data_IF_924402382148
#
_entry.id   IF_924402382148
#
_cell.length_a   1.000
_cell.length_b   1.000
_cell.length_c   1.000
_cell.angle_alpha   90.00
_cell.angle_beta   90.00
_cell.angle_gamma   90.00
#
_symmetry.space_group_name_H-M   'P 1'
#
loop_
_entity.id
_entity.type
_entity.pdbx_description
1 polymer ?
#
# COMPACT_ATOMS: atom_id res chain seq x y z
N UNK A 1 -65.44 -3.32 30.49
CA UNK A 1 -65.14 -3.40 29.01
C UNK A 1 -63.39 -3.43 28.80
N UNK A 2 -62.73 -4.70 28.51
CA UNK A 2 -61.66 -4.93 27.75
C UNK A 2 -60.33 -4.11 28.47
N UNK A 3 -59.34 -5.08 29.20
CA UNK A 3 -57.84 -4.73 29.93
C UNK A 3 -57.31 -5.76 28.14
N UNK A 4 -56.21 -5.03 27.78
CA UNK A 4 -55.27 -5.78 26.60
C UNK A 4 -54.04 -4.95 27.16
N UNK A 5 -53.15 -4.65 27.90
CA UNK A 5 -51.88 -6.06 27.65
C UNK A 5 -51.09 -5.56 26.55
N UNK A 6 -49.80 -4.70 26.91
CA UNK A 6 -48.72 -3.96 26.69
C UNK A 6 -47.82 -5.30 26.06
N UNK A 7 -47.62 -5.89 25.05
CA UNK A 7 -46.34 -6.64 24.86
C UNK A 7 -45.18 -5.98 24.36
N UNK A 8 -44.32 -5.62 25.08
CA UNK A 8 -43.07 -4.93 24.92
C UNK A 8 -42.41 -5.99 24.80
N UNK A 9 -41.74 -6.28 23.21
CA UNK A 9 -40.69 -7.59 22.48
C UNK A 9 -39.39 -6.71 22.41
N UNK A 10 -38.49 -7.16 23.67
CA UNK A 10 -37.29 -6.79 23.75
C UNK A 10 -36.92 -7.87 22.41
N UNK A 11 -36.45 -6.96 21.84
CA UNK A 11 -35.35 -7.70 20.44
C UNK A 11 -33.82 -8.36 20.88
N UNK A 12 -33.64 -9.34 21.10
CA UNK A 12 -32.07 -9.63 21.39
C UNK A 12 -31.52 -9.61 19.94
N UNK A 13 -30.77 -8.26 19.65
CA UNK A 13 -29.49 -8.17 18.92
C UNK A 13 -28.61 -8.89 19.12
N UNK A 14 -27.97 -10.28 18.73
CA UNK A 14 -26.79 -10.83 19.33
C UNK A 14 -26.02 -9.84 18.75
N UNK A 15 -24.87 -9.34 19.41
CA UNK A 15 -23.53 -8.58 18.52
C UNK A 15 -22.57 -9.83 18.28
N UNK A 16 -22.76 -10.96 17.29
CA UNK A 16 -21.89 -11.82 17.01
C UNK A 16 -21.13 -11.04 15.23
N UNK A 17 -20.37 -10.16 15.89
CA UNK A 17 -19.43 -9.60 14.58
C UNK A 17 -18.44 -10.81 13.78
N UNK A 18 -19.70 -11.17 13.02
CA UNK A 18 -19.21 -11.98 11.77
C UNK A 18 -18.95 -10.77 11.06
N UNK A 19 -18.19 -10.51 10.81
CA UNK A 19 -18.52 -9.51 9.52
C UNK A 19 -18.02 -10.28 8.36
N UNK A 20 -19.45 -9.79 7.79
CA UNK A 20 -19.94 -10.26 6.08
C UNK A 20 -18.70 -10.26 5.59
N UNK A 21 -18.41 -11.56 4.63
CA UNK A 21 -17.16 -11.33 3.87
C UNK A 21 -17.48 -10.47 2.76
N UNK A 22 -16.11 -9.17 2.75
CA UNK A 22 -16.32 -8.17 2.03
C UNK A 22 -16.29 -8.89 0.83
N UNK A 23 -17.57 -8.28 0.06
CA UNK A 23 -17.39 -8.89 -1.44
C UNK A 23 -16.22 -8.49 -2.39
N UNK A 24 -15.65 -9.32 -2.88
CA UNK A 24 -14.12 -8.53 -3.44
C UNK A 24 -14.82 -7.72 -4.56
N UNK A 25 -14.22 -6.55 -4.91
CA UNK A 25 -14.76 -5.21 -5.75
C UNK A 25 -14.07 -5.88 -6.97
N UNK A 26 -15.54 -5.37 -7.45
CA UNK A 26 -15.62 -5.37 -8.65
C UNK A 26 -14.41 -5.78 -10.07
N UNK A 27 -13.45 -7.01 -10.65
CA UNK A 27 -12.80 -6.51 -11.85
C UNK A 27 -11.40 -6.59 -10.51
N UNK A 28 -11.43 -6.96 -9.05
CA UNK A 28 -10.00 -7.36 -8.71
C UNK A 28 -9.60 -8.81 -8.54
N UNK A 29 -8.74 -9.14 -7.93
CA UNK A 29 -8.22 -10.15 -7.91
C UNK A 29 -7.91 -10.54 -6.01
N UNK A 30 -7.90 -11.79 -5.50
CA UNK A 30 -7.38 -11.83 -4.46
C UNK A 30 -5.75 -12.00 -4.95
N UNK A 31 -4.78 -12.00 -4.09
CA UNK A 31 -3.07 -12.24 -4.21
C UNK A 31 -2.26 -12.11 -2.79
N UNK A 32 -1.48 -12.74 -2.97
CA UNK A 32 -0.19 -12.17 -2.05
C UNK A 32 0.61 -11.80 -2.82
N UNK A 33 1.53 -10.60 -2.29
CA UNK A 33 2.46 -9.54 -3.41
C UNK A 33 3.64 -10.31 -2.65
N UNK A 34 3.88 -11.12 -3.39
CA UNK A 34 5.31 -11.85 -2.75
C UNK A 34 6.48 -11.21 -3.11
N UNK A 35 7.58 -11.93 -2.74
CA UNK A 35 9.10 -11.14 -2.68
C UNK A 35 9.69 -11.76 -3.44
N UNK A 36 9.94 -10.74 -4.82
CA UNK A 36 11.12 -11.69 -5.80
C UNK A 36 12.60 -12.01 -5.19
N UNK A 37 12.86 -11.67 -4.04
CA UNK A 37 14.21 -12.10 -3.50
C UNK A 37 14.09 -13.32 -3.01
N UNK A 38 12.68 -13.70 -2.06
CA UNK A 38 12.45 -14.87 -1.54
C UNK A 38 10.95 -15.23 -1.44
N UNK A 39 10.80 -16.29 -2.14
CA UNK A 39 9.06 -15.89 -2.62
C UNK A 39 8.36 -16.53 -1.03
N UNK A 40 9.35 -16.87 0.10
CA UNK A 40 8.70 -17.26 1.21
C UNK A 40 8.34 -15.81 2.02
N UNK A 41 8.71 -14.68 1.02
CA UNK A 41 8.13 -13.71 2.26
C UNK A 41 7.23 -13.06 1.06
N UNK A 42 6.08 -12.06 1.86
CA UNK A 42 5.13 -11.62 1.41
C UNK A 42 4.93 -10.12 2.08
N UNK A 43 4.12 -9.18 1.45
CA UNK A 43 3.86 -7.88 1.98
C UNK A 43 2.74 -8.09 3.05
N UNK A 44 2.78 -7.32 4.11
CA UNK A 44 2.11 -7.42 4.62
C UNK A 44 1.46 -6.22 5.49
N UNK A 45 1.05 -5.38 6.37
CA UNK A 45 1.24 -4.24 6.81
C UNK A 45 1.13 -5.53 8.71
N UNK A 46 1.94 -4.43 9.23
CA UNK A 46 2.40 -4.99 10.94
C UNK A 46 1.04 -5.04 11.78
N UNK A 47 -0.42 -4.23 11.70
CA UNK A 47 -1.31 -4.97 11.77
C UNK A 47 -2.48 -3.92 11.04
N UNK A 48 -3.86 -4.05 11.13
CA UNK A 48 -4.54 -3.73 10.04
C UNK A 48 -5.37 -2.81 10.70
N UNK A 49 -4.44 -1.79 10.79
CA UNK A 49 -5.09 -0.21 11.72
C UNK A 49 -4.59 0.49 10.09
N UNK A 50 -5.23 1.54 10.10
CA UNK A 50 -4.59 3.11 9.41
C UNK A 50 -3.83 3.76 10.07
N UNK A 51 -2.53 3.74 9.42
CA UNK A 51 -1.46 4.87 9.78
C UNK A 51 -0.19 3.18 10.29
N UNK A 52 -0.13 2.23 10.06
CA UNK A 52 0.34 0.83 9.85
C UNK A 52 1.69 0.79 9.30
N UNK A 53 2.66 0.64 9.45
CA UNK A 53 4.09 0.55 8.48
C UNK A 53 3.34 -1.33 7.96
N UNK A 54 3.80 -1.07 6.22
CA UNK A 54 3.58 -2.26 5.78
C UNK A 54 5.40 -2.79 5.59
N UNK A 55 5.23 -3.80 6.06
CA UNK A 55 6.82 -4.65 6.30
C UNK A 55 6.39 -5.84 5.56
N UNK A 56 7.67 -6.64 5.43
CA UNK A 56 7.51 -8.24 4.52
C UNK A 56 7.58 -9.25 5.89
N UNK A 57 6.90 -10.04 5.94
CA UNK A 57 6.30 -11.31 6.53
C UNK A 57 6.89 -12.64 5.97
N UNK A 58 6.77 -13.62 6.58
CA UNK A 58 6.87 -14.89 6.11
C UNK A 58 5.44 -15.29 5.68
N UNK A 59 5.09 -16.29 4.68
CA UNK A 59 4.11 -16.68 3.89
C UNK A 59 3.40 -17.52 4.82
N UNK A 60 2.18 -16.93 5.42
CA UNK A 60 1.13 -17.93 6.20
C UNK A 60 -0.06 -18.03 5.80
N UNK A 61 -0.44 -17.88 4.54
CA UNK A 61 -1.41 -17.85 4.31
C UNK A 61 -2.88 -17.02 4.66
N UNK A 62 -2.57 -16.32 5.80
CA UNK A 62 -3.47 -15.82 7.02
C UNK A 62 -4.68 -14.26 5.75
N UNK A 63 -5.35 -13.81 6.28
CA UNK A 63 -6.36 -12.75 5.57
C UNK A 63 -5.64 -11.53 5.49
N UNK A 64 -4.67 -11.49 6.21
CA UNK A 64 -4.06 -9.85 6.78
C UNK A 64 -2.75 -9.85 5.78
N UNK A 65 -2.55 -11.26 4.79
CA UNK A 65 -1.05 -11.70 3.95
C UNK A 65 -1.90 -11.03 2.50
N UNK A 66 -3.12 -11.18 2.24
CA UNK A 66 -3.91 -11.18 1.46
C UNK A 66 -4.35 -9.53 0.55
N UNK A 67 -4.40 -9.48 -0.77
CA UNK A 67 -4.47 -8.03 -0.88
C UNK A 67 -5.41 -7.78 -2.44
N UNK A 68 -6.39 -7.05 -2.52
CA UNK A 68 -7.44 -7.16 -3.24
C UNK A 68 -6.69 -6.42 -4.75
N UNK A 69 -6.15 -6.92 -5.78
CA UNK A 69 -5.38 -5.76 -6.97
C UNK A 69 -6.38 -5.78 -8.31
N UNK A 70 -6.16 -4.96 -8.71
CA UNK A 70 -6.90 -4.76 -9.95
C UNK A 70 -5.47 -4.48 -11.24
N UNK A 71 -5.63 -4.69 -12.53
CA UNK A 71 -4.49 -3.99 -13.41
C UNK A 71 -4.81 -3.03 -14.08
N UNK A 72 -3.80 -2.04 -14.62
CA UNK A 72 -3.33 -0.63 -14.50
C UNK A 72 -3.22 -0.14 -13.07
N UNK A 73 -3.67 1.09 -13.23
CA UNK A 73 -3.42 2.11 -12.17
C UNK A 73 -4.85 2.33 -10.94
N UNK A 74 -4.82 1.80 -9.85
CA UNK A 74 -5.65 1.16 -9.10
C UNK A 74 -5.70 1.29 -7.64
N UNK A 75 -6.49 0.97 -6.81
CA UNK A 75 -5.94 1.05 -5.57
C UNK A 75 -5.43 -0.48 -5.39
N UNK A 76 -4.37 -0.62 -4.34
CA UNK A 76 -4.63 -1.82 -3.87
C UNK A 76 -5.01 -2.00 -2.46
N UNK A 77 -5.81 -3.08 -1.82
CA UNK A 77 -6.85 -3.02 -0.73
C UNK A 77 -6.77 -3.97 0.26
N UNK A 78 -6.50 -4.17 1.05
CA UNK A 78 -6.03 -5.32 2.08
C UNK A 78 -7.45 -6.04 2.36
N UNK A 79 -7.37 -6.91 1.95
CA UNK A 79 -8.13 -8.06 2.04
C UNK A 79 -9.24 -7.82 2.95
N UNK A 80 -10.82 -7.68 2.80
CA UNK A 80 -11.77 -7.97 4.16
C UNK A 80 -11.39 -6.89 4.88
N UNK A 81 -10.97 -5.67 4.44
CA UNK A 81 -10.82 -4.20 5.35
C UNK A 81 -11.43 -3.27 4.08
N UNK A 82 -11.65 -1.87 4.54
CA UNK A 82 -11.11 -0.71 4.01
C UNK A 82 -9.87 -0.28 4.18
N UNK A 83 -9.06 -0.36 4.15
CA UNK A 83 -7.28 0.02 4.34
C UNK A 83 -7.06 -0.82 2.67
N UNK A 84 -6.29 0.65 2.67
CA UNK A 84 -5.87 0.59 1.20
C UNK A 84 -4.22 0.48 1.21
N UNK A 85 -3.07 0.62 0.31
CA UNK A 85 -1.80 0.47 0.27
C UNK A 85 -1.56 2.20 0.24
N UNK A 86 -0.76 2.66 1.00
CA UNK A 86 -0.57 4.40 0.54
C UNK A 86 1.02 4.92 0.51
N UNK A 87 1.17 5.28 -0.56
CA UNK A 87 2.95 5.89 -0.61
C UNK A 87 3.13 6.95 0.36
N UNK A 88 1.82 7.37 1.72
CA UNK A 88 2.31 8.18 2.40
C UNK A 88 2.79 9.80 2.22
N UNK A 89 2.60 10.22 3.03
CA UNK A 89 2.79 11.99 3.09
C UNK A 89 4.30 12.51 2.64
N UNK A 90 5.13 11.62 2.96
CA UNK A 90 6.55 12.17 2.30
C UNK A 90 5.80 11.82 0.53
N UNK A 91 5.41 10.65 -0.08
CA UNK A 91 5.21 10.63 -1.80
C UNK A 91 4.13 11.88 -1.77
N UNK A 92 2.95 12.61 -1.14
CA UNK A 92 2.24 13.62 -1.51
C UNK A 92 3.09 15.20 -1.28
N UNK A 93 4.07 14.89 -0.90
CA UNK A 93 5.02 16.08 -0.47
C UNK A 93 5.89 15.83 -2.01
N UNK A 94 6.30 14.99 -2.33
CA UNK A 94 7.14 14.67 -3.43
C UNK A 94 6.21 14.73 -4.72
N UNK A 95 5.11 14.55 -4.89
CA UNK A 95 4.20 14.38 -6.06
C UNK A 95 3.76 16.06 -6.14
N UNK A 96 3.30 16.82 -5.00
CA UNK A 96 3.17 18.38 -5.14
C UNK A 96 4.30 19.07 -5.31
N UNK A 97 5.58 18.75 -5.29
CA UNK A 97 6.51 19.10 -5.44
C UNK A 97 7.02 18.93 -7.30
N UNK A 98 6.88 17.94 -7.55
CA UNK A 98 7.08 17.70 -9.01
C UNK A 98 5.95 18.54 -10.06
N UNK A 99 5.18 18.75 -9.24
CA UNK A 99 3.76 19.08 -10.24
C UNK A 99 3.58 20.86 -10.10
N UNK A 100 5.10 21.22 -9.49
CA UNK A 100 4.72 23.15 -9.23
C UNK A 100 5.99 23.45 -10.36
N UNK A 101 5.37 24.68 -10.84
CA UNK A 101 6.53 25.62 -12.13
C UNK A 101 7.65 25.49 -10.92
N UNK A 102 8.52 25.83 -12.33
CA UNK A 102 10.22 25.91 -11.85
C UNK A 102 10.38 26.31 -10.70
N UNK A 103 10.81 25.91 -9.59
CA UNK A 103 10.89 26.87 -8.24
C UNK A 103 11.63 28.10 -8.10
N UNK A 104 11.33 29.33 -8.42
CA UNK A 104 12.35 30.18 -8.36
C UNK A 104 13.60 29.91 -7.16
N UNK A 105 14.71 30.14 -6.84
CA UNK A 105 15.83 30.11 -6.42
C UNK A 105 15.43 30.34 -4.81
N UNK A 106 14.86 31.23 -4.70
CA UNK A 106 14.07 31.84 -3.46
C UNK A 106 13.24 30.54 -2.46
N UNK A 107 12.95 29.96 -3.15
CA UNK A 107 11.76 28.72 -2.76
C UNK A 107 12.49 27.00 -2.12
N UNK A 108 13.70 27.23 -2.56
CA UNK A 108 14.77 26.05 -1.54
C UNK A 108 15.41 26.20 -0.56
N UNK A 109 15.09 27.41 0.41
CA UNK A 109 15.53 27.54 1.36
C UNK A 109 14.64 26.95 2.59
N UNK A 110 12.96 26.10 2.20
CA UNK A 110 12.84 25.15 3.34
C UNK A 110 13.21 24.05 3.57
N UNK A 111 13.87 23.61 4.71
CA UNK A 111 14.46 22.41 5.12
C UNK A 111 13.45 20.93 4.56
N UNK A 112 12.30 21.20 4.07
CA UNK A 112 11.65 20.36 3.06
C UNK A 112 11.94 20.39 1.62
N UNK A 113 11.79 21.31 1.16
CA UNK A 113 12.43 21.59 -0.43
C UNK A 113 13.31 20.95 -0.54
N UNK A 114 14.49 20.87 0.18
CA UNK A 114 15.87 21.00 0.11
C UNK A 114 15.94 18.81 0.60
N UNK A 115 15.14 18.41 1.17
CA UNK A 115 14.95 17.44 1.57
C UNK A 115 14.47 16.18 0.12
N UNK A 116 13.50 17.06 -0.36
CA UNK A 116 12.80 16.57 -1.29
C UNK A 116 13.48 16.39 -2.83
N UNK A 117 14.59 17.01 -3.10
CA UNK A 117 15.41 16.57 -4.47
C UNK A 117 16.71 16.20 -4.14
N UNK A 118 17.43 15.85 -3.12
CA UNK A 118 18.39 14.95 -2.41
C UNK A 118 18.29 13.69 -3.24
N UNK A 119 18.88 13.08 -3.75
CA UNK A 119 19.55 11.72 -4.15
C UNK A 119 19.13 10.62 -3.27
N UNK A 120 17.85 9.86 -3.34
CA UNK A 120 17.16 8.85 -2.61
C UNK A 120 18.02 8.42 -1.91
N UNK A 121 18.91 8.09 -0.68
CA UNK A 121 19.89 7.71 -0.34
C UNK A 121 18.66 6.16 0.29
N UNK A 122 18.81 5.12 -0.07
CA UNK A 122 18.11 3.84 0.68
C UNK A 122 17.39 4.18 2.21
N UNK A 123 18.34 5.12 3.44
CA UNK A 123 17.91 5.60 4.12
C UNK A 123 16.82 6.23 4.21
N UNK A 124 16.14 7.42 3.44
CA UNK A 124 15.28 8.07 3.16
C UNK A 124 13.85 7.42 1.93
N UNK A 125 13.81 6.27 2.18
CA UNK A 125 12.84 5.62 1.31
C UNK A 125 11.48 6.30 2.05
N UNK A 126 10.55 6.50 1.20
CA UNK A 126 9.09 6.37 2.08
C UNK A 126 8.59 5.31 2.48
N UNK A 127 7.94 5.35 3.81
CA UNK A 127 7.67 4.35 4.78
C UNK A 127 6.03 4.11 3.44
N UNK A 128 6.10 2.91 3.71
CA UNK A 128 4.64 2.56 2.94
C UNK A 128 3.87 2.42 4.05
N UNK A 129 2.47 2.61 4.42
CA UNK A 129 1.82 2.41 5.39
C UNK A 129 0.13 2.17 4.84
N UNK A 130 -0.64 1.70 5.70
CA UNK A 130 -2.15 1.62 4.96
C UNK A 130 -2.53 2.26 5.65
N UNK A 131 -3.50 2.43 5.17
CA UNK A 131 -4.41 4.26 5.29
C UNK A 131 -5.99 3.85 5.11
N UNK A 132 -7.40 4.57 5.07
CA UNK A 132 -8.36 4.40 4.71
C UNK A 132 -8.59 4.37 3.60
N UNK A 133 -8.86 3.54 2.77
CA UNK A 133 -8.77 3.93 1.24
C UNK A 133 -9.69 5.43 0.88
N UNK A 134 -9.23 6.05 -0.10
CA UNK A 134 -9.70 7.08 -0.48
C UNK A 134 -9.32 7.44 -1.81
N UNK A 135 -10.40 8.04 -2.95
CA UNK A 135 -10.78 7.80 -3.90
C UNK A 135 -9.63 9.23 -4.73
N UNK A 136 -9.94 9.92 -3.93
CA UNK A 136 -8.54 11.55 -4.02
C UNK A 136 -7.41 11.22 -3.77
N UNK A 137 -6.99 10.23 -2.83
CA UNK A 137 -5.51 10.20 -3.05
C UNK A 137 -4.75 9.65 -3.34
N UNK A 138 -4.46 10.33 -4.48
CA UNK A 138 -3.11 10.18 -5.38
C UNK A 138 -1.89 9.02 -4.55
N UNK A 139 -1.57 9.21 -3.66
CA UNK A 139 -0.50 8.34 -2.96
C UNK A 139 -1.41 6.44 -2.99
N UNK A 140 -2.95 6.46 -3.26
CA UNK A 140 -2.94 5.43 -3.05
C UNK A 140 -3.43 4.77 -4.28
N UNK A 141 -2.75 5.24 -5.64
CA UNK A 141 -2.97 5.03 -7.14
C UNK A 141 -1.51 4.26 -7.34
N UNK A 142 -2.11 2.92 -7.71
CA UNK A 142 -0.73 1.90 -7.94
C UNK A 142 -0.95 1.42 -9.48
N UNK A 143 0.27 1.78 -10.25
CA UNK A 143 0.10 1.42 -11.54
C UNK A 143 0.82 -0.22 -11.52
N UNK A 144 -0.09 -1.30 -11.70
CA UNK A 144 0.96 -2.40 -11.39
C UNK A 144 1.50 -3.00 -12.85
N UNK A 145 2.46 -3.26 -12.74
CA UNK A 145 3.22 -3.22 -14.35
C UNK A 145 3.59 -4.91 -14.53
N UNK A 146 3.43 -5.02 -15.77
CA UNK A 146 3.73 -6.34 -16.65
C UNK A 146 4.98 -7.17 -16.24
N UNK A 147 5.73 -5.84 -15.82
CA UNK A 147 7.09 -6.79 -15.20
C UNK A 147 7.24 -7.10 -13.64
N UNK A 148 5.90 -6.72 -13.04
CA UNK A 148 6.05 -7.45 -11.41
C UNK A 148 6.42 -6.56 -10.88
N UNK A 149 6.56 -4.95 -11.07
CA UNK A 149 6.21 -3.45 -10.61
C UNK A 149 4.98 -3.00 -9.89
N UNK A 150 5.33 -2.42 -8.92
CA UNK A 150 3.68 -1.41 -8.58
C UNK A 150 4.38 -0.34 -8.55
N UNK A 151 4.54 0.76 -9.11
CA UNK A 151 4.76 1.91 -9.30
C UNK A 151 3.18 2.83 -8.68
N UNK A 152 3.91 3.88 -7.82
CA UNK A 152 3.04 5.06 -7.49
C UNK A 152 2.37 5.87 -8.47
N UNK A 153 1.48 5.65 -9.31
CA UNK A 153 1.06 6.50 -10.92
C UNK A 153 1.05 7.56 -10.94
N UNK A 154 0.91 8.68 -9.93
CA UNK A 154 1.48 9.93 -9.88
C UNK A 154 2.97 10.46 -9.72
N UNK A 155 3.49 8.79 -9.35
CA UNK A 155 5.29 9.42 -8.73
C UNK A 155 6.08 10.33 -10.19
N UNK A 156 6.81 11.66 -9.91
CA UNK A 156 7.45 11.59 -10.79
C UNK A 156 9.17 12.14 -10.90
N UNK A 157 10.08 11.53 -10.41
CA UNK A 157 10.89 10.64 -11.26
C UNK A 157 9.68 9.10 -10.79
N UNK A 158 9.47 8.22 -11.30
CA UNK A 158 8.76 6.98 -11.01
C UNK A 158 9.21 6.16 -9.75
N UNK A 159 8.58 5.97 -8.72
CA UNK A 159 8.72 5.11 -7.63
C UNK A 159 7.94 4.48 -7.66
N UNK A 160 8.93 3.05 -7.25
CA UNK A 160 7.73 1.34 -7.46
C UNK A 160 8.38 1.31 -5.46
N UNK A 161 7.38 0.36 -5.45
CA UNK A 161 7.36 -0.66 -3.63
C UNK A 161 8.74 -1.16 -4.03
N UNK A 162 9.35 -1.18 -3.04
CA UNK A 162 10.55 -1.67 -3.00
C UNK A 162 10.82 -2.01 -1.82
N UNK A 163 11.81 -3.27 -1.61
CA UNK A 163 12.63 -3.44 0.11
C UNK A 163 13.91 -2.64 0.47
N UNK A 164 13.35 -2.30 1.83
CA UNK A 164 14.49 -1.20 2.41
C UNK A 164 15.59 -2.48 2.32
N UNK A 165 16.77 -1.61 2.22
CA UNK A 165 18.23 -2.24 2.26
C UNK A 165 18.34 -3.93 1.37
N UNK A 166 17.38 -3.99 0.38
CA UNK A 166 16.95 -5.06 -0.36
C UNK A 166 17.40 -6.63 0.21
N UNK A 167 16.48 -6.59 1.43
CA UNK A 167 16.14 -7.25 2.13
C UNK A 167 14.97 -8.25 2.26
N UNK A 168 14.86 -9.03 2.18
CA UNK A 168 13.62 -9.94 2.21
C UNK A 168 13.54 -11.08 3.91
N UNK A 169 13.79 -9.97 4.73
CA UNK A 169 13.65 -10.77 6.37
C UNK A 169 12.43 -10.78 6.62
N UNK A 170 12.05 -11.23 7.83
CA UNK A 170 10.76 -11.18 8.30
C UNK A 170 10.61 -9.76 9.36
N UNK A 171 9.99 -8.97 9.05
CA UNK A 171 9.52 -7.39 9.98
C UNK A 171 10.82 -6.39 9.10
N UNK A 172 10.99 -6.83 7.99
CA UNK A 172 11.96 -5.75 7.33
C UNK A 172 10.82 -4.56 6.35
N UNK A 173 10.99 -3.10 6.39
CA UNK A 173 10.28 -2.27 6.13
C UNK A 173 10.05 -2.66 4.74
N UNK A 174 8.76 -2.15 4.30
CA UNK A 174 8.48 -1.73 2.66
C UNK A 174 8.18 -0.64 2.59
N UNK A 175 9.18 0.01 1.11
CA UNK A 175 9.32 1.44 1.03
C UNK A 175 9.33 1.75 -0.58
N UNK A 176 9.20 3.44 -1.06
CA UNK A 176 9.00 3.64 -2.03
C UNK A 176 10.39 3.82 -2.54
N UNK A 177 10.73 3.74 -3.98
CA UNK A 177 12.27 3.59 -4.08
C UNK A 177 12.21 4.08 -5.90
N UNK A 178 13.35 4.53 -6.06
CA UNK A 178 13.43 4.68 -7.76
C UNK A 178 12.77 3.40 -8.32
N UNK A 179 12.01 3.73 -9.49
CA UNK A 179 11.58 1.95 -10.15
C UNK A 179 12.38 2.22 -11.17
N UNK A 180 13.25 2.85 -11.03
CA UNK A 180 14.87 2.35 -12.39
C UNK A 180 15.63 1.64 -11.17
N UNK A 181 15.58 1.05 -10.15
CA UNK A 181 16.40 0.78 -8.97
C UNK A 181 17.69 0.90 -9.22
N UNK A 182 18.87 0.55 -8.33
CA UNK A 182 20.51 0.91 -7.72
C UNK A 182 20.57 0.60 -9.48
N UNK A 183 20.73 1.57 -10.57
CA UNK A 183 21.31 1.54 -12.24
C UNK A 183 21.15 1.26 -12.91
N UNK A 184 19.48 1.26 -13.26
CA UNK A 184 18.73 0.93 -14.16
C UNK A 184 18.55 -0.12 -15.11
N UNK A 185 19.19 -0.71 -14.00
CA UNK A 185 19.15 -2.81 -14.14
C UNK A 185 17.58 -3.33 -14.24
N UNK A 186 16.42 -2.57 -14.72
CA UNK A 186 14.95 -2.54 -14.08
C UNK A 186 14.56 -3.97 -13.31
N UNK A 187 13.74 -5.09 -14.17
CA UNK A 187 13.12 -5.85 -13.39
C UNK A 187 14.46 -6.70 -13.46
N UNK A 188 15.86 -6.87 -13.16
CA UNK A 188 16.71 -7.29 -12.70
C UNK A 188 16.79 -7.29 -11.13
N UNK A 189 16.45 -6.12 -10.35
CA UNK A 189 16.51 -5.78 -9.15
C UNK A 189 16.00 -6.73 -8.37
N UNK A 190 15.96 -7.57 -7.61
CA UNK A 190 14.82 -8.50 -6.61
C UNK A 190 14.06 -7.50 -5.84
N UNK A 191 14.90 -6.57 -5.59
CA UNK A 191 13.99 -5.61 -4.11
C UNK A 191 12.49 -5.11 -4.67
N UNK A 192 12.85 -4.74 -6.01
CA UNK A 192 11.57 -3.93 -6.96
C UNK A 192 10.20 -4.65 -7.38
N UNK A 193 11.01 -6.63 -7.86
CA UNK A 193 9.91 -7.03 -8.35
C UNK A 193 8.91 -7.71 -7.10
N UNK A 194 7.47 -7.25 -7.28
CA UNK A 194 7.14 -8.36 -6.35
C UNK A 194 5.59 -9.25 -7.30
N UNK A 195 5.85 -10.45 -7.60
CA UNK A 195 4.63 -11.36 -7.88
C UNK A 195 3.81 -11.39 -7.79
N UNK A 196 2.62 -11.11 -8.59
CA UNK A 196 1.51 -11.59 -7.74
C UNK A 196 0.83 -12.50 -7.61
N UNK A 197 0.57 -13.79 -6.30
CA UNK A 197 0.14 -14.89 -6.85
C UNK A 197 -0.85 -14.96 -6.27
N UNK A 198 -1.93 -15.55 -6.49
CA UNK A 198 -3.24 -15.74 -6.45
C UNK A 198 -3.37 -16.60 -5.26
N UNK A 199 -4.10 -15.69 -4.14
CA UNK A 199 -4.44 -16.64 -3.13
C UNK A 199 -5.94 -17.32 -3.19
N UNK A 200 -5.98 -18.50 -2.84
CA UNK A 200 -7.08 -19.37 -2.80
C UNK A 200 -7.69 -19.87 -1.48
#
# INVERSE_FOLDING_TARGET
MIAATSLLALAFAAASGLAAPLDVPAGYKIVYITSNVNAKFVVQPKAAKAGSAVVVQTLTSKPEQQWYVKDGASKIQLAGTTLCLDAGAKFAARAKAANSPPLHASQYASADVVALCSPAKWKDMAALVINDCADTAEGQNFDIKADGRIAVAASSPQECVDLQYMRATANNPVGLYSCAGLGNAGAGDKGINWPLVAAT
#
